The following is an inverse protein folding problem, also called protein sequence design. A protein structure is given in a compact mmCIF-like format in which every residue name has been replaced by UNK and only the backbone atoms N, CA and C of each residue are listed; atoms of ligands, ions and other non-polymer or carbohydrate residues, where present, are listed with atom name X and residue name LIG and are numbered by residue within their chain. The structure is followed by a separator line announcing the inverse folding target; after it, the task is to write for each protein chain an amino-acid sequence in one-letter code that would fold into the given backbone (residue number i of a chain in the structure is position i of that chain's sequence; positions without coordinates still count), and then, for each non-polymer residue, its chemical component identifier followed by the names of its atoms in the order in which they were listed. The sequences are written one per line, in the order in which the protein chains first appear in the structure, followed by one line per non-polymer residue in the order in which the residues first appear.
data_IF_535522780265
#
_entry.id   IF_535522780265
#
_cell.length_a   1.000
_cell.length_b   1.000
_cell.length_c   1.000
_cell.angle_alpha   90.00
_cell.angle_beta   90.00
_cell.angle_gamma   90.00
#
_symmetry.space_group_name_H-M   'P 1'
#
loop_
_entity.id
_entity.type
_entity.pdbx_description
1 polymer ?
#
# COMPACT_ATOMS: atom_id res chain seq x y z
N UNK A 1 22.05 26.34 4.69
CA UNK A 1 21.02 26.18 5.43
C UNK A 1 20.34 24.73 4.86
N UNK A 2 20.29 23.61 5.94
CA UNK A 2 19.60 22.61 5.68
C UNK A 2 18.19 22.79 5.47
N UNK A 3 17.52 22.49 3.27
CA UNK A 3 16.58 22.43 3.26
C UNK A 3 15.86 21.12 3.16
N UNK A 4 15.76 20.57 4.73
CA UNK A 4 14.66 19.70 5.02
C UNK A 4 13.48 19.90 4.88
N UNK A 5 12.96 18.27 4.23
CA UNK A 5 11.05 18.51 4.20
C UNK A 5 10.60 19.15 5.60
N UNK A 6 10.08 20.17 5.35
CA UNK A 6 9.25 20.41 6.51
C UNK A 6 7.38 20.17 6.93
N UNK A 7 7.16 19.49 7.37
CA UNK A 7 5.80 18.96 7.88
C UNK A 7 5.08 20.39 7.84
N UNK A 8 4.16 20.35 7.29
CA UNK A 8 3.08 21.87 7.55
C UNK A 8 2.08 21.70 8.47
N UNK A 9 0.91 20.31 8.10
CA UNK A 9 0.17 20.08 8.64
C UNK A 9 -0.55 18.44 8.09
N UNK A 10 -1.20 17.93 8.72
CA UNK A 10 -2.19 16.86 8.13
C UNK A 10 -3.30 17.33 7.47
N UNK A 11 -3.93 16.95 6.45
CA UNK A 11 -5.20 16.81 5.90
C UNK A 11 -5.90 15.93 4.84
N UNK A 12 -6.48 15.67 6.06
CA UNK A 12 -7.19 14.06 6.09
C UNK A 12 -6.24 12.75 5.58
N UNK A 13 -6.47 12.08 4.75
CA UNK A 13 -5.32 11.03 4.66
C UNK A 13 -3.69 11.36 3.96
N UNK A 14 -3.56 12.58 4.43
CA UNK A 14 -2.48 13.42 3.37
C UNK A 14 -1.66 14.23 4.53
N UNK A 15 -0.07 14.19 4.42
CA UNK A 15 1.02 15.16 4.93
C UNK A 15 1.09 15.66 4.13
N UNK A 16 1.08 17.20 4.13
CA UNK A 16 1.11 18.26 3.94
C UNK A 16 2.48 19.25 4.34
N UNK A 17 3.60 18.77 3.24
CA UNK A 17 5.10 19.13 3.36
C UNK A 17 5.32 20.48 2.80
N UNK A 18 6.48 20.97 3.15
CA UNK A 18 7.66 22.09 2.32
C UNK A 18 8.26 21.70 1.94
N UNK A 19 9.02 21.89 0.74
CA UNK A 19 10.36 21.01 0.68
C UNK A 19 10.97 22.15 -0.84
N UNK A 20 11.85 22.46 -0.65
CA UNK A 20 12.65 23.10 -1.93
C UNK A 20 11.76 24.37 -2.34
N UNK A 21 11.07 25.55 -1.31
CA UNK A 21 10.21 25.88 -1.93
C UNK A 21 8.40 25.90 -2.60
N UNK A 22 8.41 24.17 -2.89
CA UNK A 22 7.27 23.57 -3.48
C UNK A 22 6.29 22.65 -2.21
N UNK A 23 4.87 22.87 -2.37
CA UNK A 23 4.32 22.21 -1.45
C UNK A 23 4.48 20.56 -2.18
N UNK A 24 3.73 19.79 -1.04
CA UNK A 24 3.60 18.29 -1.47
C UNK A 24 2.49 18.14 -0.75
N UNK A 25 1.60 17.62 -1.32
CA UNK A 25 0.71 16.31 -0.40
C UNK A 25 1.36 15.02 -0.74
N UNK A 26 1.61 14.35 0.67
CA UNK A 26 1.99 13.06 0.51
C UNK A 26 1.21 12.18 1.59
N UNK A 27 0.60 10.92 0.64
CA UNK A 27 -0.69 10.15 1.09
C UNK A 27 0.14 9.38 2.58
N UNK A 28 -0.64 8.99 3.75
CA UNK A 28 0.11 8.49 4.55
C UNK A 28 0.13 7.27 4.21
N UNK A 29 -0.53 6.54 3.24
CA UNK A 29 -0.74 5.26 3.04
C UNK A 29 0.55 4.33 2.64
N UNK A 30 1.82 5.70 1.59
CA UNK A 30 2.69 4.74 1.14
C UNK A 30 4.15 5.18 2.29
N UNK A 31 3.84 5.65 3.27
CA UNK A 31 5.06 5.59 4.55
C UNK A 31 6.00 6.04 4.53
N UNK A 32 7.12 5.78 5.27
CA UNK A 32 7.92 6.91 5.28
C UNK A 32 8.79 7.02 3.83
N UNK A 33 8.79 8.41 3.66
CA UNK A 33 9.28 8.64 2.30
C UNK A 33 10.60 9.41 1.90
N UNK A 34 11.22 9.08 1.10
CA UNK A 34 12.83 9.69 1.12
C UNK A 34 12.45 10.61 0.25
N UNK A 35 12.68 11.69 0.79
CA UNK A 35 12.13 13.28 0.01
C UNK A 35 13.91 13.66 -1.07
N UNK A 36 14.62 13.16 -0.59
CA UNK A 36 15.98 13.50 -1.32
C UNK A 36 16.31 12.10 -2.22
N UNK A 37 16.06 11.06 -2.15
CA UNK A 37 16.50 9.91 -2.89
C UNK A 37 15.26 9.47 -3.37
N UNK A 38 14.84 9.31 -5.00
CA UNK A 38 13.96 8.64 -5.96
C UNK A 38 13.50 9.70 -6.88
N UNK A 39 12.72 9.34 -7.59
CA UNK A 39 11.65 9.89 -8.47
C UNK A 39 9.98 10.42 -7.56
N UNK A 40 10.13 11.54 -7.05
CA UNK A 40 8.79 11.43 -6.46
C UNK A 40 7.63 11.14 -7.05
N UNK A 41 7.35 11.44 -8.67
CA UNK A 41 6.42 11.11 -9.53
C UNK A 41 6.42 9.89 -9.77
N UNK A 42 6.71 9.13 -8.96
CA UNK A 42 6.20 7.75 -8.66
C UNK A 42 5.48 7.13 -7.44
N UNK A 43 5.29 8.05 -6.86
CA UNK A 43 4.34 7.73 -5.65
C UNK A 43 2.81 8.04 -6.20
N UNK A 44 2.22 7.27 -5.96
CA UNK A 44 0.91 6.99 -6.36
C UNK A 44 0.41 8.14 -5.71
N UNK A 45 -0.89 8.99 -6.21
CA UNK A 45 -1.70 10.12 -5.66
C UNK A 45 -0.87 11.41 -5.03
N UNK A 46 0.69 11.19 -5.37
CA UNK A 46 1.34 12.03 -4.56
C UNK A 46 0.73 13.46 -5.43
N UNK A 47 0.62 14.58 -4.77
CA UNK A 47 0.14 15.87 -5.11
C UNK A 47 1.18 17.07 -5.15
N UNK A 48 2.08 17.80 -5.76
CA UNK A 48 2.77 19.13 -5.80
C UNK A 48 1.83 20.21 -6.42
N UNK A 49 2.72 21.61 -5.72
CA UNK A 49 1.96 22.99 -6.30
C UNK A 49 3.19 23.69 -5.60
N UNK A 50 2.73 24.92 -6.26
CA UNK A 50 3.20 26.29 -5.49
C UNK A 50 2.71 26.96 -4.24
N UNK A 51 1.80 26.50 -3.73
CA UNK A 51 1.15 27.13 -2.74
C UNK A 51 0.07 25.78 -2.14
N UNK A 52 0.21 25.62 -0.49
CA UNK A 52 -0.62 24.94 0.09
C UNK A 52 -2.34 25.09 -0.47
N UNK A 53 -2.39 25.89 -0.80
CA UNK A 53 -4.18 25.77 -1.02
C UNK A 53 -4.40 24.96 -2.54
N UNK A 54 -3.63 25.29 -3.31
CA UNK A 54 -3.50 24.36 -4.79
C UNK A 54 -3.34 22.85 -4.15
N UNK A 55 -2.73 22.42 -3.28
CA UNK A 55 -2.12 20.66 -3.17
C UNK A 55 -3.73 20.14 -2.36
N UNK A 56 -3.72 21.20 -1.34
CA UNK A 56 -5.29 20.69 -0.94
C UNK A 56 -6.77 20.83 -2.13
N UNK A 57 -6.85 21.47 -2.97
CA UNK A 57 -7.54 21.49 -4.01
C UNK A 57 -7.26 20.60 -4.74
N UNK A 58 -6.08 19.96 -4.94
CA UNK A 58 -6.07 18.52 -6.17
C UNK A 58 -6.28 17.37 -5.11
N UNK A 59 -6.41 17.22 -4.01
CA UNK A 59 -6.68 16.81 -3.43
C UNK A 59 -8.08 15.99 -2.98
N UNK A 60 -8.49 17.40 -2.94
CA UNK A 60 -10.52 17.18 -3.12
C UNK A 60 -10.81 16.66 -4.35
N UNK A 61 -10.23 17.19 -5.54
CA UNK A 61 -10.61 17.29 -6.58
C UNK A 61 -10.04 15.83 -7.13
N UNK A 62 -9.13 15.03 -6.75
CA UNK A 62 -8.96 13.74 -6.95
C UNK A 62 -9.41 13.45 -6.18
N UNK A 63 -10.73 13.01 -5.11
CA UNK A 63 -10.77 12.07 -3.54
C UNK A 63 -11.44 10.81 -4.74
N UNK A 64 -11.73 10.67 -5.83
CA UNK A 64 -12.16 9.19 -6.47
C UNK A 64 -10.42 8.40 -6.93
N UNK A 65 -9.70 9.28 -7.69
CA UNK A 65 -8.45 8.21 -7.22
C UNK A 65 -7.66 8.10 -6.40
N UNK A 66 -8.01 8.95 -5.51
CA UNK A 66 -7.39 8.90 -4.02
C UNK A 66 -8.19 7.68 -2.93
N UNK A 67 -8.87 7.27 -3.49
CA UNK A 67 -9.69 5.95 -2.53
C UNK A 67 -9.19 5.00 -3.11
N UNK A 68 -9.06 4.61 -4.58
CA UNK A 68 -8.41 3.62 -5.06
C UNK A 68 -7.04 3.40 -4.65
N UNK A 69 -6.26 4.86 -4.32
CA UNK A 69 -4.93 4.34 -3.69
C UNK A 69 -5.00 4.08 -2.37
N UNK A 70 -5.41 4.96 -1.02
CA UNK A 70 -5.07 4.92 0.14
C UNK A 70 -6.27 4.06 1.11
N UNK A 71 -7.33 3.46 0.81
CA UNK A 71 -7.49 2.58 1.21
C UNK A 71 -7.56 0.77 0.63
N UNK A 72 -7.56 -0.32 1.43
CA UNK A 72 -7.21 -1.22 0.80
C UNK A 72 -8.92 -1.59 0.19
N UNK A 73 -8.73 -1.26 -1.20
CA UNK A 73 -10.08 -1.94 -1.63
C UNK A 73 -10.03 -3.23 -2.38
N UNK A 74 -11.38 -4.09 -1.89
CA UNK A 74 -11.22 -5.60 -3.05
C UNK A 74 -11.37 -5.36 -4.09
N UNK A 75 -10.13 -5.74 -4.90
CA UNK A 75 -10.08 -6.14 -6.32
C UNK A 75 -10.83 -7.13 -6.61
N UNK A 76 -10.76 -8.58 -6.07
CA UNK A 76 -11.49 -9.60 -6.42
C UNK A 76 -10.99 -10.45 -5.50
N UNK A 77 -11.99 -11.92 -5.90
CA UNK A 77 -11.60 -12.69 -4.97
C UNK A 77 -10.66 -14.30 -5.90
N UNK A 78 -9.95 -14.85 -5.55
CA UNK A 78 -9.10 -15.49 -5.35
C UNK A 78 -8.79 -16.72 -4.54
N UNK A 79 -9.38 -18.15 -5.02
CA UNK A 79 -9.69 -19.15 -4.07
C UNK A 79 -9.27 -19.29 -2.53
N UNK A 80 -9.23 -18.78 -1.77
CA UNK A 80 -8.76 -19.16 -0.52
C UNK A 80 -8.73 -17.64 0.22
N UNK A 81 -8.31 -16.80 -0.85
CA UNK A 81 -8.06 -15.22 -0.64
C UNK A 81 -8.78 -14.29 -1.18
N UNK A 82 -8.63 -12.64 -0.24
CA UNK A 82 -9.11 -11.98 -0.78
C UNK A 82 -8.06 -11.02 -1.41
N UNK A 83 -8.45 -10.18 -2.78
CA UNK A 83 -6.83 -9.66 -3.18
C UNK A 83 -7.89 -8.16 -3.46
N UNK A 84 -6.70 -7.32 -1.99
CA UNK A 84 -7.32 -6.08 -1.95
C UNK A 84 -5.99 -5.02 -3.12
N UNK A 85 -6.60 -4.17 -3.55
CA UNK A 85 -5.38 -2.79 -4.04
C UNK A 85 -5.11 -2.37 -2.35
N UNK A 86 -4.10 -1.52 -2.31
CA UNK A 86 -3.94 -0.58 -1.78
C UNK A 86 -2.27 0.40 -2.28
N UNK A 87 -2.51 1.08 -2.75
CA UNK A 87 -1.37 2.41 -3.29
C UNK A 87 -1.35 1.50 -4.68
N UNK A 88 -0.12 1.10 -5.06
CA UNK A 88 -0.20 0.30 -6.36
C UNK A 88 0.65 -1.29 -6.13
N UNK A 89 0.18 -1.69 -5.15
CA UNK A 89 0.04 -2.88 -4.47
C UNK A 89 -0.66 -3.70 -4.41
N UNK A 90 -0.54 -5.35 -5.25
CA UNK A 90 -1.77 -6.11 -4.45
C UNK A 90 -1.58 -6.92 -3.03
N UNK A 91 -2.79 -7.31 -2.25
CA UNK A 91 -2.55 -7.90 -1.22
C UNK A 91 -3.21 -9.22 -1.30
N UNK A 92 -2.68 -10.03 -1.62
CA UNK A 92 -3.50 -11.89 -1.31
C UNK A 92 -3.52 -11.89 0.40
N UNK A 93 -4.98 -11.75 0.77
CA UNK A 93 -5.09 -12.01 1.89
C UNK A 93 -6.03 -13.32 2.20
N UNK A 94 -5.63 -13.96 3.45
CA UNK A 94 -6.41 -15.07 3.49
C UNK A 94 -7.74 -14.91 3.87
N UNK A 95 -9.00 -15.18 3.36
CA UNK A 95 -10.29 -15.38 3.62
C UNK A 95 -10.75 -15.69 5.54
N UNK A 96 -9.88 -16.46 6.10
CA UNK A 96 -10.30 -17.04 6.95
C UNK A 96 -9.75 -15.73 8.54
N UNK A 97 -10.92 -14.93 8.65
CA UNK A 97 -10.68 -13.94 9.70
C UNK A 97 -11.38 -12.54 9.88
N UNK A 98 -11.91 -12.26 10.93
CA UNK A 98 -12.04 -10.57 10.34
C UNK A 98 -10.55 -10.04 10.58
N UNK A 99 -10.04 -9.16 9.44
CA UNK A 99 -8.84 -8.97 9.39
C UNK A 99 -8.74 -7.27 9.34
N UNK A 100 -8.27 -6.66 10.58
CA UNK A 100 -8.83 -5.13 10.60
C UNK A 100 -7.20 -4.39 10.30
N UNK A 101 -6.82 -4.30 9.37
CA UNK A 101 -5.64 -3.84 9.36
C UNK A 101 -5.42 -1.99 8.89
N UNK A 102 -4.63 -1.39 9.69
CA UNK A 102 -3.87 0.30 9.53
C UNK A 102 -2.76 0.21 9.00
N UNK A 103 -2.00 -0.65 8.83
CA UNK A 103 -0.42 0.12 7.87
C UNK A 103 0.08 -1.46 7.25
N UNK A 104 0.71 -0.64 6.43
CA UNK A 104 1.53 -2.00 5.68
C UNK A 104 2.40 -2.70 6.27
N UNK A 105 3.19 -2.83 7.13
CA UNK A 105 4.26 -3.27 8.05
C UNK A 105 3.38 -4.02 8.88
N UNK A 106 2.22 -3.82 8.97
CA UNK A 106 1.73 -4.67 10.14
C UNK A 106 0.97 -6.00 9.49
N UNK A 107 1.02 -5.85 7.97
CA UNK A 107 0.05 -6.85 7.19
C UNK A 107 1.53 -7.70 6.74
N UNK A 108 2.63 -7.07 6.28
CA UNK A 108 3.65 -7.60 5.53
C UNK A 108 4.08 -8.75 6.29
N UNK A 109 4.23 -8.91 7.64
CA UNK A 109 4.62 -9.93 8.77
C UNK A 109 3.58 -11.26 8.57
N UNK A 110 2.25 -11.46 8.07
CA UNK A 110 1.19 -12.13 8.98
C UNK A 110 1.48 -13.44 7.87
N UNK A 111 1.42 -14.62 8.56
CA UNK A 111 1.58 -15.75 7.39
C UNK A 111 0.57 -15.85 6.57
N UNK A 112 1.01 -16.40 5.18
CA UNK A 112 0.04 -16.83 4.10
C UNK A 112 -0.33 -15.67 4.00
N UNK A 113 0.29 -14.42 4.26
CA UNK A 113 -0.18 -12.92 3.45
C UNK A 113 0.54 -12.64 2.42
N UNK A 114 0.58 -12.45 0.84
CA UNK A 114 1.34 -12.26 0.23
C UNK A 114 1.32 -10.78 -0.60
N UNK A 115 2.06 -9.96 -0.72
CA UNK A 115 2.09 -8.66 -1.93
C UNK A 115 2.92 -8.71 -3.44
N UNK A 116 2.72 -8.09 -4.19
CA UNK A 116 3.03 -8.01 -5.35
C UNK A 116 2.53 -6.72 -5.68
N UNK A 117 3.62 -5.96 -6.82
CA UNK A 117 3.17 -5.05 -7.49
C UNK A 117 2.19 -5.58 -9.39
N UNK A 118 2.12 -6.62 -9.42
CA UNK A 118 1.99 -7.33 -10.43
C UNK A 118 0.63 -8.32 -10.22
N UNK A 119 -0.35 -8.47 -10.73
CA UNK A 119 -1.54 -9.44 -9.85
C UNK A 119 -0.97 -10.78 -10.62
N UNK A 120 -0.83 -11.53 -11.65
CA UNK A 120 -0.33 -12.12 -11.98
C UNK A 120 0.80 -13.15 -11.23
N UNK A 121 1.72 -12.26 -10.74
CA UNK A 121 2.72 -12.69 -9.72
C UNK A 121 2.59 -13.04 -8.52
N UNK A 122 1.21 -11.94 -7.91
CA UNK A 122 0.55 -12.21 -6.75
C UNK A 122 0.25 -13.79 -7.10
N UNK A 123 -0.76 -14.13 -7.75
CA UNK A 123 -1.66 -15.45 -7.47
C UNK A 123 -0.69 -16.04 -7.85
N UNK A 124 0.27 -15.96 -8.39
CA UNK A 124 1.45 -17.34 -8.35
C UNK A 124 2.14 -17.52 -7.73
N UNK A 125 2.85 -16.37 -6.12
CA UNK A 125 2.62 -16.53 -4.87
C UNK A 125 2.06 -17.34 -3.90
N UNK A 126 0.73 -17.21 -4.10
CA UNK A 126 -0.23 -17.95 -3.24
C UNK A 126 -0.29 -19.18 -3.75
N UNK A 127 -0.52 -19.61 -5.42
CA UNK A 127 -0.20 -20.93 -5.84
C UNK A 127 0.44 -22.04 -5.03
N UNK A 128 1.82 -21.48 -5.07
CA UNK A 128 3.12 -21.77 -4.76
C UNK A 128 3.44 -22.14 -2.94
N UNK A 129 2.35 -20.82 -2.35
CA UNK A 129 2.24 -21.54 -0.97
C UNK A 129 1.15 -22.29 -0.62
N UNK A 130 -0.02 -22.54 -1.21
CA UNK A 130 -1.19 -23.31 -1.20
C UNK A 130 -0.49 -25.37 -1.27
N UNK A 131 0.14 -24.85 -2.47
CA UNK A 131 0.98 -26.15 -3.06
C UNK A 131 1.78 -26.69 -1.90
N UNK A 132 2.93 -26.03 -1.84
CA UNK A 132 3.88 -26.36 -0.55
C UNK A 132 3.16 -27.01 0.80
N UNK A 133 2.18 -26.29 1.90
CA UNK A 133 1.30 -25.97 2.36
C UNK A 133 0.54 -27.33 2.54
N UNK A 134 -0.21 -27.67 1.32
CA UNK A 134 -0.67 -29.38 1.07
C UNK A 134 0.63 -30.22 1.01
N UNK A 135 1.85 -30.19 0.33
CA UNK A 135 2.63 -31.32 0.27
C UNK A 135 3.44 -31.71 1.77
N UNK A 136 3.67 -30.59 2.52
CA UNK A 136 4.09 -30.58 3.96
C UNK A 136 2.79 -31.23 4.68
N UNK A 137 1.62 -31.22 4.73
CA UNK A 137 0.59 -31.87 5.30
C UNK A 137 0.41 -32.76 4.69
N UNK A 138 0.36 -33.56 3.28
CA UNK A 138 0.40 -34.77 3.40
C UNK A 138 1.89 -35.80 3.50
N UNK A 139 2.82 -35.25 3.36
CA UNK A 139 4.33 -35.62 4.09
C UNK A 139 3.93 -36.13 5.68
N UNK A 140 2.91 -35.73 6.21
CA UNK A 140 2.76 -36.18 7.95
C UNK A 140 2.06 -36.81 8.36
N UNK A 141 1.99 -38.91 7.01
CA UNK A 141 1.72 -39.78 8.07
C UNK A 141 2.77 -40.86 7.40
N UNK A 142 4.11 -40.77 8.12
CA UNK A 142 4.62 -42.21 8.17
C UNK A 142 5.24 -42.02 10.18
N UNK A 143 4.63 -42.31 10.95
CA UNK A 143 5.05 -43.25 12.00
C UNK A 143 3.86 -43.67 12.65
N UNK A 144 3.84 -44.68 12.68
CA UNK A 144 4.86 -45.74 13.41
C UNK A 144 4.84 -47.22 12.87
#
# INVERSE_FOLDING_TARGET
MSDAPVLIKKFGSYNLIKWKGTFYGLPLSVGPVQMDKGDLSLIPALFQAQTMIEVEKLIVDNRSLIQKHTQPLLEETYGFYNIVVWGAIYYGIPKVGAFNFTSHDEIADKEGVFFNHSLPELKKQMENYCRNQHKKNAGLTVTS
#
